data_IF_895550604473
#
_entry.id   IF_895550604473
#
_cell.length_a   1.000
_cell.length_b   1.000
_cell.length_c   1.000
_cell.angle_alpha   90.00
_cell.angle_beta   90.00
_cell.angle_gamma   90.00
#
_symmetry.space_group_name_H-M   'P 1'
#
loop_
_entity.id
_entity.type
_entity.pdbx_description
1 polymer ?
#
# COMPACT_ATOMS: atom_id res chain seq x y z
N UNK A 1 -3.93 -56.29 17.37
CA UNK A 1 -4.87 -56.66 16.25
C UNK A 1 -5.90 -56.18 15.95
N UNK A 2 -6.32 -55.56 14.78
CA UNK A 2 -7.11 -54.89 13.91
C UNK A 2 -7.91 -53.99 14.38
N UNK A 3 -7.65 -52.94 13.79
CA UNK A 3 -8.57 -51.97 12.80
C UNK A 3 -10.19 -52.00 12.68
N UNK A 4 -10.40 -51.04 12.70
CA UNK A 4 -10.78 -49.73 11.58
C UNK A 4 -12.26 -50.18 11.23
N UNK A 5 -12.67 -48.89 11.45
CA UNK A 5 -14.15 -48.40 10.32
C UNK A 5 -14.91 -46.83 10.45
N UNK A 6 -13.84 -45.39 10.75
CA UNK A 6 -13.79 -44.61 9.46
C UNK A 6 -15.50 -45.01 8.84
N UNK A 7 -15.63 -43.94 8.46
CA UNK A 7 -16.59 -43.67 7.32
C UNK A 7 -18.22 -43.15 8.21
N UNK A 8 -18.28 -41.77 8.54
CA UNK A 8 -19.14 -40.95 7.70
C UNK A 8 -20.25 -41.56 6.51
N UNK A 9 -21.23 -41.04 6.67
CA UNK A 9 -22.58 -41.30 6.64
C UNK A 9 -23.11 -42.17 7.65
N UNK A 10 -23.90 -41.48 8.31
CA UNK A 10 -25.30 -41.05 7.73
C UNK A 10 -26.17 -40.73 8.27
N UNK A 11 -26.81 -39.26 8.71
CA UNK A 11 -28.10 -39.07 8.37
C UNK A 11 -28.36 -38.96 9.85
N UNK A 12 -28.64 -37.26 10.37
CA UNK A 12 -30.03 -36.58 10.30
C UNK A 12 -31.08 -38.12 11.05
N UNK A 13 -32.32 -37.46 11.79
CA UNK A 13 -33.17 -38.30 12.17
C UNK A 13 -32.65 -38.59 13.76
N UNK A 14 -32.80 -38.25 14.83
CA UNK A 14 -33.16 -38.55 16.03
C UNK A 14 -33.60 -37.26 16.64
N UNK A 15 -34.10 -36.39 16.43
CA UNK A 15 -35.73 -35.85 17.13
C UNK A 15 -36.28 -37.01 18.16
N UNK A 16 -36.93 -36.88 19.10
CA UNK A 16 -37.29 -37.54 20.30
C UNK A 16 -36.58 -37.41 21.59
N UNK A 17 -36.81 -37.53 22.62
CA UNK A 17 -37.61 -36.70 23.15
C UNK A 17 -37.30 -35.75 24.54
N UNK A 18 -37.25 -35.00 25.28
CA UNK A 18 -36.82 -34.66 26.26
C UNK A 18 -36.98 -32.97 26.71
N UNK A 19 -38.64 -32.87 26.67
CA UNK A 19 -39.02 -31.47 27.85
C UNK A 19 -38.32 -31.71 28.96
N UNK A 20 -37.61 -30.60 29.19
CA UNK A 20 -37.03 -30.14 30.10
C UNK A 20 -36.36 -28.87 30.57
N UNK A 21 -37.34 -27.94 30.87
CA UNK A 21 -37.45 -26.74 31.50
C UNK A 21 -35.96 -25.61 31.83
N UNK A 22 -36.65 -24.85 31.18
CA UNK A 22 -35.53 -23.56 31.61
C UNK A 22 -33.87 -23.64 32.59
N UNK A 23 -32.58 -23.52 32.14
CA UNK A 23 -31.32 -22.66 32.35
C UNK A 23 -30.63 -22.14 31.49
N UNK A 24 -30.56 -20.53 30.88
CA UNK A 24 -29.50 -19.76 30.43
C UNK A 24 -28.65 -20.07 30.51
N UNK A 25 -27.84 -19.88 29.54
CA UNK A 25 -26.47 -19.28 28.58
C UNK A 25 -25.83 -19.30 27.58
N UNK A 26 -25.83 -17.79 27.33
CA UNK A 26 -25.06 -17.62 26.04
C UNK A 26 -25.44 -17.26 25.06
N UNK A 27 -26.36 -16.76 24.20
CA UNK A 27 -26.46 -16.26 23.02
C UNK A 27 -25.57 -14.75 22.74
N UNK A 28 -24.13 -14.95 22.99
CA UNK A 28 -23.61 -13.69 22.54
C UNK A 28 -22.88 -14.63 21.56
N UNK A 29 -22.91 -14.12 20.38
CA UNK A 29 -22.28 -14.54 19.25
C UNK A 29 -22.84 -14.10 17.68
N UNK A 30 -23.54 -13.38 17.59
CA UNK A 30 -23.63 -12.78 15.99
C UNK A 30 -23.68 -11.34 15.88
N UNK A 31 -22.44 -10.76 16.68
CA UNK A 31 -21.52 -9.90 15.67
C UNK A 31 -20.56 -9.90 15.23
N UNK A 32 -20.62 -10.47 14.32
CA UNK A 32 -19.39 -10.94 13.44
C UNK A 32 -19.57 -10.81 11.89
N UNK A 33 -20.51 -9.96 11.41
CA UNK A 33 -20.48 -9.67 10.23
C UNK A 33 -20.26 -8.10 9.83
N UNK A 34 -20.11 -7.32 10.58
CA UNK A 34 -20.09 -6.04 10.09
C UNK A 34 -18.60 -5.00 10.06
N UNK A 35 -17.34 -5.93 9.78
CA UNK A 35 -16.18 -5.66 9.25
C UNK A 35 -15.69 -6.31 8.25
N UNK A 36 -16.79 -5.77 7.62
CA UNK A 36 -16.26 -5.92 5.93
C UNK A 36 -16.81 -5.13 4.55
N UNK A 37 -16.68 -3.77 4.96
CA UNK A 37 -16.71 -3.41 3.90
C UNK A 37 -17.39 -1.75 4.07
N UNK A 38 -15.87 -1.08 4.44
CA UNK A 38 -15.78 0.47 4.08
C UNK A 38 -14.93 0.94 3.26
N UNK A 39 -13.50 0.30 2.64
CA UNK A 39 -12.29 0.95 2.77
C UNK A 39 -12.64 0.81 0.79
N UNK A 40 -13.35 0.80 0.24
CA UNK A 40 -13.59 0.94 -1.03
C UNK A 40 -14.42 2.68 -1.68
N UNK A 41 -14.78 3.16 -0.91
CA UNK A 41 -15.66 4.70 -1.57
C UNK A 41 -14.64 5.91 -0.71
N UNK A 42 -13.35 5.86 -0.41
CA UNK A 42 -12.66 7.03 0.17
C UNK A 42 -12.18 7.42 -1.51
N UNK A 43 -12.60 8.99 -1.65
CA UNK A 43 -12.27 9.78 -2.87
C UNK A 43 -10.68 10.07 -2.72
N UNK A 44 -9.79 9.92 -3.48
CA UNK A 44 -8.37 10.25 -3.17
C UNK A 44 -7.93 11.91 -3.02
N UNK A 45 -7.62 12.02 -1.82
CA UNK A 45 -6.82 14.00 -1.87
C UNK A 45 -5.32 13.84 -2.64
N UNK A 46 -5.25 14.65 -3.74
CA UNK A 46 -3.93 14.83 -4.27
C UNK A 46 -2.93 15.23 -3.09
N UNK A 47 -3.46 16.16 -2.62
CA UNK A 47 -2.55 16.81 -1.62
C UNK A 47 -2.13 16.10 -0.73
N UNK A 48 -2.78 14.68 -0.16
CA UNK A 48 -2.13 13.87 0.96
C UNK A 48 -1.67 12.01 0.20
N UNK A 49 -1.26 12.44 -1.06
CA UNK A 49 -0.63 11.68 -1.81
C UNK A 49 0.86 11.66 -2.00
N UNK A 50 1.51 11.42 -2.31
CA UNK A 50 2.99 11.66 -2.94
C UNK A 50 2.81 11.95 -4.22
N UNK A 51 3.66 12.58 -5.14
CA UNK A 51 3.90 12.95 -6.66
C UNK A 51 3.34 11.57 -7.24
N UNK A 52 3.81 10.26 -7.47
CA UNK A 52 3.22 9.30 -7.37
C UNK A 52 1.95 8.31 -7.68
N UNK A 53 1.16 9.04 -6.31
CA UNK A 53 -0.06 8.49 -5.83
C UNK A 53 0.11 7.22 -4.88
N UNK A 54 1.10 7.24 -4.54
CA UNK A 54 1.61 6.02 -3.37
C UNK A 54 1.82 7.34 -1.75
N UNK A 55 1.22 6.57 -0.73
CA UNK A 55 1.19 6.72 0.29
C UNK A 55 2.87 5.33 1.20
N UNK A 56 3.66 6.45 1.51
CA UNK A 56 5.17 6.19 1.83
C UNK A 56 4.18 5.17 3.29
N UNK A 57 4.35 3.82 3.97
CA UNK A 57 4.39 3.31 5.15
C UNK A 57 4.72 4.29 6.41
N UNK A 58 4.95 3.75 7.45
CA UNK A 58 5.52 4.52 8.41
C UNK A 58 6.41 3.70 9.19
N UNK A 59 6.55 2.59 8.55
CA UNK A 59 7.71 1.76 8.71
C UNK A 59 8.81 1.56 7.77
N UNK A 60 8.94 2.72 6.87
CA UNK A 60 9.74 3.05 5.73
C UNK A 60 11.39 2.63 6.31
N UNK A 61 11.91 1.69 5.84
CA UNK A 61 13.14 1.91 6.54
C UNK A 61 14.13 3.15 5.85
N UNK A 62 14.20 3.66 4.96
CA UNK A 62 14.68 4.89 4.43
C UNK A 62 14.47 6.11 4.58
N UNK A 63 13.20 6.14 5.10
CA UNK A 63 12.84 7.59 6.35
C UNK A 63 13.74 7.18 7.81
N UNK A 64 13.79 6.06 8.36
CA UNK A 64 13.93 5.50 9.33
C UNK A 64 15.36 5.90 10.02
N UNK A 65 16.09 5.05 8.65
CA UNK A 65 17.63 5.33 8.52
C UNK A 65 17.84 6.61 8.62
N UNK A 66 17.24 7.36 8.12
CA UNK A 66 17.54 9.05 7.41
C UNK A 66 17.73 9.42 8.85
N UNK A 67 16.02 9.54 9.53
CA UNK A 67 15.84 10.47 10.91
C UNK A 67 16.94 9.68 12.41
N UNK A 68 17.53 8.67 12.16
CA UNK A 68 17.96 8.04 13.34
C UNK A 68 19.39 8.02 13.12
N UNK A 69 19.56 8.48 11.90
CA UNK A 69 21.25 8.42 11.15
C UNK A 69 21.69 6.94 11.35
N UNK A 70 20.54 5.76 11.00
CA UNK A 70 21.34 4.30 11.00
C UNK A 70 21.93 3.51 9.74
N UNK A 71 22.96 3.34 9.59
CA UNK A 71 23.78 3.19 8.35
C UNK A 71 23.12 2.29 7.63
N UNK A 72 23.08 0.68 9.06
CA UNK A 72 22.90 -0.08 8.41
C UNK A 72 21.20 -0.45 7.68
N UNK A 73 20.16 0.52 8.37
CA UNK A 73 18.74 0.57 7.96
C UNK A 73 18.78 1.63 6.51
N UNK A 74 19.70 2.53 6.02
CA UNK A 74 20.38 2.90 4.64
C UNK A 74 21.06 1.42 3.96
N UNK A 75 21.96 1.00 4.45
CA UNK A 75 22.08 -0.16 3.47
C UNK A 75 21.34 -1.30 2.93
N UNK A 76 20.05 -1.40 3.78
CA UNK A 76 18.90 -1.96 3.67
C UNK A 76 18.51 -1.56 2.73
N UNK A 77 17.54 0.06 2.61
CA UNK A 77 17.42 0.47 1.96
C UNK A 77 17.94 0.57 0.37
N UNK A 78 19.37 0.71 0.18
CA UNK A 78 20.14 0.94 -0.69
C UNK A 78 20.09 -0.86 -1.59
N UNK A 79 19.61 -1.56 -1.20
CA UNK A 79 19.62 -3.22 -1.28
C UNK A 79 17.95 -3.15 -1.98
N UNK A 80 17.31 -3.01 -1.09
CA UNK A 80 16.19 -2.77 -1.04
C UNK A 80 15.15 -2.45 -2.57
N UNK A 81 15.89 -0.74 -2.61
CA UNK A 81 15.38 0.09 -3.96
C UNK A 81 16.64 -0.30 -5.44
N UNK A 82 17.49 -1.38 -5.18
CA UNK A 82 18.33 -1.35 -6.29
C UNK A 82 19.23 -0.43 -6.51
N UNK A 83 19.48 0.28 -5.93
CA UNK A 83 20.24 1.77 -5.89
C UNK A 83 21.24 1.90 -6.83
N UNK A 84 21.61 0.69 -6.58
CA UNK A 84 23.80 0.33 -7.73
C UNK A 84 23.11 0.14 -9.21
N UNK A 85 21.77 -0.66 -9.60
CA UNK A 85 21.69 -0.95 -10.57
C UNK A 85 20.67 0.15 -10.99
N UNK A 86 20.24 0.82 -10.34
CA UNK A 86 19.36 2.13 -11.15
C UNK A 86 19.84 3.16 -10.98
N UNK A 87 20.85 3.04 -10.79
CA UNK A 87 21.18 4.58 -10.74
C UNK A 87 23.19 4.59 -11.24
N UNK A 88 23.64 3.92 -10.66
CA UNK A 88 25.09 3.02 -10.93
C UNK A 88 26.01 4.23 -9.91
N UNK A 89 25.51 3.96 -9.01
CA UNK A 89 25.73 4.71 -7.65
C UNK A 89 26.39 3.75 -6.73
N UNK A 90 27.34 3.60 -5.75
CA UNK A 90 28.46 2.88 -4.94
C UNK A 90 27.69 3.23 -3.74
N UNK A 91 27.00 2.42 -2.51
CA UNK A 91 26.90 2.91 -1.00
C UNK A 91 27.52 3.84 -0.69
N UNK A 92 26.66 5.09 0.06
CA UNK A 92 27.59 5.94 -0.07
C UNK A 92 26.20 6.70 1.47
N UNK A 93 26.61 6.42 2.78
CA UNK A 93 25.24 7.31 3.55
C UNK A 93 25.13 8.31 3.41
N UNK A 94 25.61 9.09 2.82
CA UNK A 94 25.83 11.02 3.09
C UNK A 94 24.68 11.22 1.79
N UNK A 95 24.46 10.43 0.40
CA UNK A 95 23.90 10.08 -0.71
C UNK A 95 22.64 9.32 -0.34
N UNK A 96 22.48 8.59 0.54
CA UNK A 96 21.73 7.52 0.88
C UNK A 96 20.77 7.80 1.78
N UNK A 97 19.69 8.66 1.36
CA UNK A 97 18.73 8.90 2.59
C UNK A 97 17.36 9.62 1.77
N UNK A 98 16.28 9.81 2.84
CA UNK A 98 15.25 10.06 2.21
C UNK A 98 14.52 10.94 3.06
N UNK A 99 13.89 12.15 3.11
CA UNK A 99 13.29 12.59 4.03
C UNK A 99 11.37 12.45 3.82
N UNK A 100 11.00 11.97 2.45
CA UNK A 100 9.78 11.96 2.06
C UNK A 100 9.78 13.06 0.60
N UNK A 101 8.48 12.53 -0.27
CA UNK A 101 8.67 13.08 -1.33
C UNK A 101 8.43 14.70 -1.44
N UNK A 102 7.63 14.61 -0.75
CA UNK A 102 7.03 16.70 -0.68
C UNK A 102 7.52 16.89 0.94
N UNK A 103 8.51 16.20 1.20
CA UNK A 103 9.52 17.21 2.79
C UNK A 103 9.70 18.76 2.28
N UNK A 104 9.21 19.54 2.35
CA UNK A 104 10.16 21.34 2.50
C UNK A 104 11.35 21.27 3.14
N UNK A 105 11.93 22.14 2.81
CA UNK A 105 13.46 22.67 3.35
C UNK A 105 14.38 21.35 3.66
N UNK A 106 13.60 20.07 2.90
CA UNK A 106 14.87 19.28 3.12
C UNK A 106 15.76 19.13 2.06
N UNK A 107 16.84 18.49 1.77
CA UNK A 107 17.81 18.24 0.84
C UNK A 107 16.97 16.77 0.18
N UNK A 108 17.34 16.66 -1.25
CA UNK A 108 16.81 15.52 -1.83
C UNK A 108 18.25 14.71 -1.89
N UNK A 109 17.78 13.15 -1.18
CA UNK A 109 18.55 12.18 -1.65
C UNK A 109 18.61 11.40 -2.93
N UNK A 110 19.53 10.34 -3.24
CA UNK A 110 19.68 9.69 -5.16
C UNK A 110 18.58 9.51 -5.04
N UNK A 111 17.57 8.36 -4.11
CA UNK A 111 16.16 8.42 -5.20
C UNK A 111 15.44 9.16 -5.40
N UNK A 112 15.08 10.83 -4.75
CA UNK A 112 14.30 11.85 -5.15
C UNK A 112 15.15 12.70 -6.19
N UNK A 113 16.30 12.71 -6.16
CA UNK A 113 17.25 13.31 -6.98
C UNK A 113 17.09 12.87 -8.66
N UNK A 114 16.94 11.46 -8.80
CA UNK A 114 16.94 10.83 -9.68
C UNK A 114 15.04 10.21 -9.98
N UNK A 115 13.85 10.69 -9.62
CA UNK A 115 12.53 10.23 -9.44
C UNK A 115 12.23 10.99 -10.71
N UNK A 116 12.02 10.60 -11.96
CA UNK A 116 11.92 11.32 -12.82
C UNK A 116 9.75 11.82 -12.50
N UNK A 117 9.53 11.18 -12.21
CA UNK A 117 7.32 10.99 -12.05
C UNK A 117 7.76 12.53 -11.05
N UNK A 118 8.35 12.96 -9.91
CA UNK A 118 8.59 13.76 -9.23
C UNK A 118 9.45 14.67 -9.66
N UNK A 119 9.93 14.68 -10.47
CA UNK A 119 10.68 16.26 -11.21
C UNK A 119 9.55 16.69 -12.44
N UNK A 120 8.96 15.63 -13.09
CA UNK A 120 7.65 15.67 -13.72
C UNK A 120 6.27 16.41 -13.42
N UNK A 121 5.96 15.94 -12.29
CA UNK A 121 4.59 16.40 -11.28
C UNK A 121 5.37 18.13 -10.78
N UNK A 122 6.20 18.06 -10.17
CA UNK A 122 6.96 19.63 -9.94
C UNK A 122 7.14 20.50 -10.86
N UNK A 123 7.54 19.88 -12.18
CA UNK A 123 7.91 21.07 -13.12
C UNK A 123 6.16 21.24 -13.73
N UNK A 124 5.39 20.51 -13.82
CA UNK A 124 3.75 20.59 -14.21
C UNK A 124 2.52 21.39 -12.78
N UNK A 125 3.29 21.77 -11.75
CA UNK A 125 2.69 22.35 -10.78
C UNK A 125 1.25 21.32 -10.58
N UNK A 126 1.61 19.88 -10.19
CA UNK A 126 0.93 18.92 -9.78
C UNK A 126 1.00 18.46 -8.76
N UNK A 127 0.26 18.70 -7.71
CA UNK A 127 0.47 17.65 -6.65
C UNK A 127 0.35 16.03 -6.61
N UNK A 128 -0.26 15.77 -7.52
CA UNK A 128 -0.06 14.13 -7.30
C UNK A 128 -0.53 13.85 -9.09
N UNK A 129 0.11 12.75 -9.49
CA UNK A 129 0.19 12.59 -10.82
C UNK A 129 -1.06 11.88 -11.11
N UNK A 130 -2.60 11.53 -10.34
CA UNK A 130 -3.97 11.10 -10.31
C UNK A 130 -4.52 12.69 -11.28
N UNK A 131 -3.73 13.70 -11.35
CA UNK A 131 -4.60 15.28 -11.63
C UNK A 131 -3.86 15.31 -13.38
N UNK A 132 -2.89 14.45 -13.26
CA UNK A 132 -2.05 14.65 -15.07
C UNK A 132 -2.87 14.14 -16.13
N UNK A 133 -3.52 14.62 -16.64
CA UNK A 133 -3.64 14.22 -18.15
C UNK A 133 -3.46 13.18 -18.85
N UNK A 134 -2.17 13.54 -19.32
CA UNK A 134 -1.40 12.02 -19.87
C UNK A 134 -1.22 10.97 -18.62
N UNK A 135 -1.46 10.87 -17.94
CA UNK A 135 -1.18 9.32 -16.93
C UNK A 135 -1.40 8.13 -17.80
N UNK A 136 -2.45 8.03 -18.50
CA UNK A 136 -2.29 6.69 -18.95
C UNK A 136 -1.19 6.50 -20.11
N UNK A 137 -1.03 6.91 -20.82
CA UNK A 137 -0.03 7.06 -21.62
C UNK A 137 1.09 7.41 -21.27
N UNK A 138 1.85 7.82 -20.21
CA UNK A 138 3.16 8.29 -19.52
C UNK A 138 3.95 6.87 -19.81
N UNK A 139 4.85 7.51 -19.51
CA UNK A 139 6.14 6.42 -19.62
C UNK A 139 7.28 6.64 -19.21
N UNK A 140 7.27 7.88 -18.28
CA UNK A 140 8.09 8.30 -17.19
C UNK A 140 8.57 6.41 -16.20
N UNK A 141 9.75 6.65 -16.12
CA UNK A 141 10.89 5.26 -15.36
C UNK A 141 10.08 4.36 -14.58
N UNK A 142 9.01 5.60 -13.58
CA UNK A 142 8.60 4.41 -12.60
C UNK A 142 7.09 3.90 -12.80
N UNK A 143 6.56 4.41 -13.80
CA UNK A 143 5.77 3.59 -14.77
C UNK A 143 5.68 2.27 -15.45
N UNK A 144 7.03 2.13 -16.36
CA UNK A 144 7.76 1.57 -17.17
C UNK A 144 7.97 -0.03 -16.70
N UNK A 145 8.72 0.43 -15.08
CA UNK A 145 8.98 -0.44 -14.48
C UNK A 145 7.93 -1.25 -13.40
N UNK A 146 7.38 -0.48 -13.16
CA UNK A 146 5.64 -0.91 -12.32
C UNK A 146 4.66 -0.64 -12.99
N UNK A 147 4.43 -1.54 -13.87
CA UNK A 147 2.90 -0.82 -14.75
C UNK A 147 1.86 -1.54 -14.02
N UNK A 148 1.88 -2.73 -12.70
CA UNK A 148 0.65 -3.05 -11.82
C UNK A 148 0.36 -1.60 -11.14
N UNK A 149 1.88 -1.44 -10.96
CA UNK A 149 1.15 0.19 -9.53
C UNK A 149 0.56 1.27 -10.85
N UNK A 150 1.08 1.69 -11.78
CA UNK A 150 0.54 2.65 -13.00
C UNK A 150 -1.09 1.97 -13.12
N UNK A 151 -1.38 0.79 -13.14
CA UNK A 151 -3.01 0.51 -13.07
C UNK A 151 -3.85 0.91 -12.05
N UNK A 152 -3.46 1.02 -10.87
CA UNK A 152 -3.19 1.54 -9.49
C UNK A 152 -3.54 2.55 -9.37
N UNK A 153 -2.45 3.82 -10.06
CA UNK A 153 -2.77 4.71 -9.60
C UNK A 153 -3.78 5.40 -10.98
N UNK A 154 -4.27 4.80 -12.09
CA UNK A 154 -5.16 5.01 -12.94
C UNK A 154 -6.35 4.92 -12.49
N UNK A 155 -6.59 3.87 -12.08
CA UNK A 155 -7.88 3.73 -10.93
C UNK A 155 -8.56 4.91 -10.07
N UNK A 156 -7.05 5.39 -9.61
CA UNK A 156 -7.58 6.22 -8.20
C UNK A 156 -7.89 7.23 -9.21
N UNK A 157 -7.25 7.51 -10.32
CA UNK A 157 -7.40 9.19 -11.28
C UNK A 157 -8.64 8.95 -11.60
N UNK A 158 -9.65 7.38 -11.86
CA UNK A 158 -10.92 7.80 -12.31
C UNK A 158 -11.73 7.99 -11.06
N UNK A 159 -11.53 7.69 -9.92
CA UNK A 159 -11.99 8.07 -8.82
C UNK A 159 -11.73 9.53 -8.77
N UNK A 160 -10.84 10.14 -8.92
CA UNK A 160 -10.61 11.22 -8.57
C UNK A 160 -11.87 12.33 -9.49
N UNK A 161 -11.49 11.94 -10.55
CA UNK A 161 -12.18 12.77 -11.78
C UNK A 161 -13.76 12.61 -11.80
N UNK A 162 -13.91 11.06 -11.12
CA UNK A 162 -15.42 11.47 -11.08
C UNK A 162 -15.99 12.28 -10.30
N UNK A 163 -15.34 12.61 -8.67
CA UNK A 163 -15.48 13.47 -7.67
C UNK A 163 -15.26 15.07 -8.67
N UNK A 164 -14.84 15.34 -9.50
CA UNK A 164 -14.30 16.61 -9.86
C UNK A 164 -15.28 17.18 -10.81
N UNK A 165 -16.59 16.20 -11.11
CA UNK A 165 -17.83 16.62 -12.13
C UNK A 165 -19.01 16.64 -11.50
N UNK A 166 -18.97 16.58 -10.33
CA UNK A 166 -20.35 16.56 -9.31
C UNK A 166 -20.08 18.04 -9.27
#
# INVERSE_FOLDING_TARGET
MKTNQKRRQFIITSACAGLGYCFLARRTGLSAMNHLSTQDDEIPDPKKLNYCGYVCPEDCPFLKGTLENDVELKKEAYKLWQIEERFGVEFDPEKIFCYGCKAEGKPDGIVLTNCTVRSCAMSKELDCCIECDNLADCDEDLWTRFPEFKNTVIEMQKKYRASQNI
#
